data_IF_349830182884
#
_entry.id   IF_349830182884
#
_cell.length_a   1.000
_cell.length_b   1.000
_cell.length_c   1.000
_cell.angle_alpha   90.00
_cell.angle_beta   90.00
_cell.angle_gamma   90.00
#
_symmetry.space_group_name_H-M   'P 1'
#
loop_
_entity.id
_entity.type
_entity.pdbx_description
1 polymer ?
#
# COMPACT_ATOMS: atom_id res chain seq x y z
N UNK A 1 -1.74 -8.66 -10.37
CA UNK A 1 -1.49 -10.00 -11.70
C UNK A 1 -3.17 -10.33 -12.21
N UNK A 2 -2.98 -10.62 -13.28
CA UNK A 2 -4.29 -11.35 -13.48
C UNK A 2 -4.23 -12.68 -14.26
N UNK A 3 -4.78 -13.64 -13.73
CA UNK A 3 -4.72 -15.01 -14.32
C UNK A 3 -6.04 -15.39 -14.65
N UNK A 4 -5.87 -16.37 -15.74
CA UNK A 4 -6.85 -16.98 -16.33
C UNK A 4 -7.65 -18.10 -15.59
N UNK A 5 -8.85 -18.83 -16.05
CA UNK A 5 -9.71 -19.78 -15.35
C UNK A 5 -8.49 -21.07 -15.28
N UNK A 6 -8.02 -21.50 -16.20
CA UNK A 6 -6.23 -21.99 -16.33
C UNK A 6 -5.52 -22.06 -15.10
N UNK A 7 -5.49 -21.27 -14.52
CA UNK A 7 -4.26 -20.03 -13.25
C UNK A 7 -3.00 -19.99 -14.07
N UNK A 8 -3.54 -19.65 -15.63
CA UNK A 8 -2.22 -18.92 -16.34
C UNK A 8 -2.02 -17.56 -15.90
N UNK A 9 -0.75 -16.89 -15.76
CA UNK A 9 -0.83 -15.45 -15.63
C UNK A 9 -0.73 -14.76 -17.19
N UNK A 10 -2.26 -14.13 -16.94
CA UNK A 10 -2.34 -12.99 -18.67
C UNK A 10 -1.96 -11.95 -18.57
N UNK A 11 -1.11 -11.18 -17.30
CA UNK A 11 -0.18 -10.18 -17.51
C UNK A 11 -0.15 -9.94 -16.33
N UNK A 12 0.84 -8.83 -15.53
CA UNK A 12 1.15 -7.89 -14.31
C UNK A 12 1.44 -6.92 -14.82
N UNK A 13 1.41 -6.01 -13.92
CA UNK A 13 1.87 -4.54 -13.69
C UNK A 13 2.14 -4.35 -12.20
N UNK A 14 2.67 -3.79 -12.05
CA UNK A 14 3.35 -2.91 -10.67
C UNK A 14 4.25 -2.39 -10.75
N UNK A 15 3.94 -1.01 -9.73
CA UNK A 15 4.88 0.49 -9.89
C UNK A 15 5.51 0.14 -7.99
N UNK A 16 6.73 0.65 -8.05
CA UNK A 16 7.31 1.20 -7.11
C UNK A 16 6.60 2.09 -6.25
N UNK A 17 6.66 2.37 -5.26
CA UNK A 17 5.79 3.60 -3.98
C UNK A 17 7.17 3.81 -3.22
N UNK A 18 6.93 5.40 -2.74
CA UNK A 18 8.15 5.92 -2.08
C UNK A 18 7.88 5.53 -0.58
N UNK A 19 9.38 4.70 0.28
CA UNK A 19 9.49 4.78 1.62
C UNK A 19 10.32 6.34 2.26
N UNK A 20 9.45 6.41 3.01
CA UNK A 20 9.25 7.80 3.29
C UNK A 20 10.22 7.38 4.85
N UNK A 21 11.68 7.95 5.04
CA UNK A 21 12.60 7.20 6.37
C UNK A 21 12.98 8.15 7.35
N UNK A 22 12.04 9.35 7.63
CA UNK A 22 11.93 10.45 8.23
C UNK A 22 13.20 10.53 9.57
N UNK A 23 13.35 8.67 10.60
CA UNK A 23 14.36 8.69 11.47
C UNK A 23 14.61 7.57 11.07
N UNK A 24 15.91 7.27 11.96
CA UNK A 24 16.29 5.50 11.68
C UNK A 24 15.52 4.93 12.40
N UNK A 25 15.27 3.72 11.46
CA UNK A 25 13.98 2.26 11.83
C UNK A 25 12.71 2.66 11.88
N UNK A 26 12.50 4.06 11.39
CA UNK A 26 11.05 4.17 11.31
C UNK A 26 10.75 4.51 9.51
N UNK A 27 9.97 3.19 9.00
CA UNK A 27 9.37 3.63 7.76
C UNK A 27 7.90 4.01 7.55
N UNK A 28 7.54 5.03 6.75
CA UNK A 28 6.51 5.08 6.65
C UNK A 28 6.30 5.41 5.23
N UNK A 29 4.66 5.68 4.83
CA UNK A 29 4.46 5.42 3.23
C UNK A 29 3.33 6.46 2.93
N UNK A 30 2.79 7.08 2.25
CA UNK A 30 1.32 7.81 2.04
C UNK A 30 0.73 7.25 1.27
N UNK A 31 -0.58 6.87 2.16
CA UNK A 31 -1.83 6.29 1.83
C UNK A 31 -2.22 6.30 0.51
N UNK A 32 -2.36 7.95 0.15
CA UNK A 32 -3.11 8.46 -0.98
C UNK A 32 -1.93 8.23 -2.19
N UNK A 33 -0.33 7.72 -2.12
CA UNK A 33 0.33 7.40 -2.98
C UNK A 33 0.15 6.09 -3.45
N UNK A 34 -0.41 5.03 -2.17
CA UNK A 34 -0.65 3.88 -2.47
C UNK A 34 -1.91 3.91 -3.25
N UNK A 35 -2.70 4.36 -2.81
CA UNK A 35 -4.26 4.10 -3.71
C UNK A 35 -4.24 4.66 -4.85
N UNK A 36 -3.10 5.81 -5.62
CA UNK A 36 -2.36 6.41 -6.76
C UNK A 36 -2.56 5.20 -7.81
N UNK A 37 -1.20 4.31 -6.86
CA UNK A 37 -0.03 3.13 -7.35
C UNK A 37 -1.38 2.13 -7.84
N UNK A 38 -1.65 1.92 -7.30
CA UNK A 38 -2.94 0.81 -7.27
C UNK A 38 -3.87 0.74 -8.29
N UNK A 39 -4.60 2.03 -8.22
CA UNK A 39 -5.03 2.24 -9.31
C UNK A 39 -4.44 2.12 -10.55
N UNK A 40 -3.38 3.17 -10.62
CA UNK A 40 -2.43 2.88 -11.82
C UNK A 40 -2.29 1.70 -12.86
N UNK A 41 -1.93 0.59 -11.49
CA UNK A 41 -1.69 -0.60 -12.14
C UNK A 41 -2.42 -1.30 -12.23
N UNK A 42 -3.48 -0.97 -11.70
CA UNK A 42 -4.76 -2.13 -12.32
C UNK A 42 -5.17 -1.36 -13.88
N UNK A 43 -5.72 -0.17 -13.77
CA UNK A 43 -6.40 0.20 -15.37
C UNK A 43 -4.87 -0.13 -16.54
N UNK A 44 -3.88 -0.65 -15.91
CA UNK A 44 -2.46 -0.71 -16.69
C UNK A 44 -2.55 -2.20 -17.12
N UNK A 45 -3.04 -2.97 -16.02
CA UNK A 45 -2.57 -4.40 -15.97
C UNK A 45 -3.98 -4.82 -17.20
N UNK A 46 -5.17 -4.61 -16.97
CA UNK A 46 -6.41 -4.70 -17.81
C UNK A 46 -6.10 -4.03 -19.25
N UNK A 47 -5.32 -2.82 -19.63
CA UNK A 47 -4.98 -2.56 -21.18
C UNK A 47 -4.01 -3.16 -21.69
N UNK A 48 -3.29 -3.81 -21.06
CA UNK A 48 -2.38 -4.72 -21.53
C UNK A 48 -2.87 -5.93 -21.65
N UNK A 49 -3.60 -6.80 -21.12
CA UNK A 49 -4.42 -7.65 -21.63
C UNK A 49 -5.47 -7.65 -22.12
N UNK A 50 -5.92 -6.47 -22.94
CA UNK A 50 -7.03 -6.13 -23.71
C UNK A 50 -7.85 -6.41 -22.76
N UNK A 51 -7.98 -6.44 -21.62
CA UNK A 51 -9.28 -7.00 -21.03
C UNK A 51 -10.72 -5.27 -20.21
N UNK A 52 -12.59 -5.61 -20.09
CA UNK A 52 -12.66 -5.15 -19.35
C UNK A 52 -12.82 -5.58 -18.06
N UNK A 53 -13.37 -4.39 -17.20
CA UNK A 53 -13.53 -4.56 -15.79
C UNK A 53 -14.97 -5.41 -15.93
N UNK A 54 -15.69 -5.40 -16.92
CA UNK A 54 -16.62 -6.65 -16.53
C UNK A 54 -16.28 -8.03 -16.76
N UNK A 55 -15.06 -8.30 -17.04
CA UNK A 55 -14.33 -9.60 -17.60
C UNK A 55 -13.36 -10.26 -16.49
N UNK A 56 -13.06 -9.60 -15.19
CA UNK A 56 -12.88 -9.78 -13.74
C UNK A 56 -13.49 -10.63 -12.89
N UNK A 57 -13.72 -12.00 -13.00
CA UNK A 57 -14.55 -12.79 -12.12
C UNK A 57 -14.49 -12.24 -10.79
N UNK A 58 -13.29 -12.06 -9.88
CA UNK A 58 -13.13 -11.87 -8.79
C UNK A 58 -11.89 -10.63 -8.57
N UNK A 59 -11.40 -10.36 -7.35
CA UNK A 59 -10.31 -9.38 -6.79
C UNK A 59 -9.85 -10.32 -5.72
N UNK A 60 -8.54 -10.98 -5.93
CA UNK A 60 -7.86 -10.58 -4.68
C UNK A 60 -6.75 -9.70 -4.15
N UNK A 61 -7.09 -9.16 -2.96
CA UNK A 61 -5.81 -8.26 -2.49
C UNK A 61 -5.34 -8.82 -1.50
N UNK A 62 -4.51 -8.85 -1.46
CA UNK A 62 -3.28 -8.69 -0.73
C UNK A 62 -2.06 -7.37 -0.27
N UNK A 63 -1.87 -7.71 1.15
CA UNK A 63 -1.29 -6.32 1.16
C UNK A 63 -0.27 -6.61 2.79
N UNK A 64 0.99 -6.16 1.98
CA UNK A 64 1.64 -5.94 3.65
C UNK A 64 1.20 -5.97 5.25
N UNK A 65 1.94 -7.48 5.92
CA UNK A 65 1.33 -7.02 7.09
C UNK A 65 1.89 -6.01 7.91
N UNK A 66 1.72 -5.82 8.95
CA UNK A 66 1.79 -4.48 10.23
C UNK A 66 1.78 -3.05 9.87
N UNK A 67 1.50 -2.92 8.51
CA UNK A 67 1.16 -1.43 8.07
C UNK A 67 -0.22 -1.27 8.53
N UNK A 68 -0.37 0.41 9.36
CA UNK A 68 -1.52 0.47 10.21
C UNK A 68 -1.94 1.60 9.32
N UNK A 69 -3.11 2.16 9.07
CA UNK A 69 -3.42 3.02 8.45
C UNK A 69 -4.84 3.91 9.42
N UNK A 70 -4.60 5.22 9.70
CA UNK A 70 -6.08 5.54 10.06
C UNK A 70 -6.45 6.79 9.50
N UNK A 71 -7.61 6.47 9.28
CA UNK A 71 -8.84 7.68 9.06
C UNK A 71 -9.86 7.96 9.48
N UNK A 72 -10.34 9.48 8.66
CA UNK A 72 -11.01 9.78 9.65
C UNK A 72 -12.85 9.08 8.94
N UNK A 73 -13.80 8.80 9.75
CA UNK A 73 -14.41 7.15 9.08
C UNK A 73 -15.61 8.24 8.79
N UNK A 74 -15.73 9.24 8.71
CA UNK A 74 -17.09 10.36 8.16
C UNK A 74 -16.37 10.47 6.38
N UNK A 75 -15.36 11.03 6.09
CA UNK A 75 -14.59 12.09 5.27
C UNK A 75 -13.81 10.82 4.31
N UNK A 76 -13.19 9.72 4.74
CA UNK A 76 -12.90 8.45 4.31
C UNK A 76 -11.04 9.14 4.05
N UNK A 77 -10.87 10.06 4.73
CA UNK A 77 -9.85 10.81 3.97
C UNK A 77 -8.48 10.14 5.39
N UNK A 78 -7.03 10.34 5.04
CA UNK A 78 -6.61 9.86 6.23
C UNK A 78 -6.06 10.58 6.95
N UNK A 79 -5.61 10.62 8.47
CA UNK A 79 -4.88 11.58 9.12
C UNK A 79 -4.09 12.12 8.94
N UNK A 80 -3.20 12.63 8.03
CA UNK A 80 -2.16 12.95 7.86
C UNK A 80 -1.95 14.95 8.60
N UNK A 81 -1.34 14.48 9.94
CA UNK A 81 -1.17 15.73 10.25
C UNK A 81 0.19 16.06 9.77
N UNK A 82 0.18 17.05 9.04
CA UNK A 82 1.46 17.54 8.40
C UNK A 82 1.06 18.88 9.27
N UNK A 83 1.61 19.26 10.79
CA UNK A 83 1.72 20.54 11.49
C UNK A 83 1.97 19.61 12.75
N UNK A 84 3.45 20.28 12.63
CA UNK A 84 4.23 20.37 14.48
C UNK A 84 4.16 19.23 15.53
N UNK A 85 5.51 18.76 15.86
CA UNK A 85 5.50 17.84 16.51
C UNK A 85 4.77 17.47 17.40
N UNK A 86 4.22 16.22 17.82
CA UNK A 86 3.60 15.17 19.09
C UNK A 86 2.64 14.64 19.03
N UNK A 87 1.97 14.39 17.60
CA UNK A 87 1.01 13.32 17.72
C UNK A 87 1.03 12.47 16.92
N UNK A 88 0.80 11.13 17.28
CA UNK A 88 1.13 10.04 15.95
C UNK A 88 -0.06 10.57 14.78
N UNK A 89 0.45 10.57 13.81
CA UNK A 89 -0.15 11.01 12.31
C UNK A 89 -0.15 8.97 12.17
N UNK A 90 -1.60 9.69 10.85
CA UNK A 90 -2.14 8.62 10.04
C UNK A 90 -0.96 7.82 9.35
N UNK A 91 0.44 7.40 9.77
CA UNK A 91 1.30 6.94 9.54
C UNK A 91 1.60 5.20 9.62
N UNK A 92 1.44 4.57 8.28
CA UNK A 92 2.05 3.14 8.25
C UNK A 92 3.45 2.98 8.96
N UNK A 93 3.15 3.18 10.37
CA UNK A 93 4.88 3.01 10.93
C UNK A 93 5.34 1.59 11.09
N UNK A 94 6.65 1.18 10.75
CA UNK A 94 6.98 0.12 11.25
C UNK A 94 8.30 0.16 11.59
N UNK A 95 8.73 -0.32 13.08
CA UNK A 95 9.58 -0.41 13.63
C UNK A 95 9.99 -1.11 13.54
N UNK A 96 11.62 -1.58 12.88
CA UNK A 96 12.44 -2.22 13.29
C UNK A 96 13.02 -2.85 14.41
N UNK A 97 12.57 -3.78 15.24
CA UNK A 97 13.06 -3.90 16.27
C UNK A 97 14.49 -4.69 16.11
N UNK A 98 15.58 -4.03 16.53
CA UNK A 98 16.89 -4.46 17.03
C UNK A 98 16.69 -5.11 18.15
N UNK A 99 17.04 -6.72 17.76
CA UNK A 99 17.28 -7.01 19.18
C UNK A 99 18.49 -7.72 19.34
N UNK A 100 19.42 -6.12 19.97
CA UNK A 100 20.46 -6.25 20.69
C UNK A 100 20.47 -5.19 22.03
N UNK A 101 19.26 -4.83 22.52
CA UNK A 101 19.14 -3.95 23.39
C UNK A 101 18.09 -4.47 25.03
N UNK A 102 17.93 -6.12 24.43
CA UNK A 102 17.97 -6.93 26.17
C UNK A 102 19.10 -7.92 26.18
N UNK A 103 19.71 -7.49 27.02
CA UNK A 103 21.11 -7.84 27.25
C UNK A 103 21.96 -7.02 28.20
N UNK A 104 21.76 -6.59 29.64
CA UNK A 104 22.86 -7.25 30.85
C UNK A 104 21.66 -6.29 31.81
#
# INVERSE_FOLDING_TARGET
MIFGHDGTELGRHQLEHEQILPRAGWVEHDPIEIWERTSSVLISALNKTNLAPKDIAALGITNQRETTLVWDRHTGRPTTTRSSGRTPAATASRRRWNATAAGR
#
